data_IF_647533607286
#
_entry.id   IF_647533607286
#
_cell.length_a   1.000
_cell.length_b   1.000
_cell.length_c   1.000
_cell.angle_alpha   90.00
_cell.angle_beta   90.00
_cell.angle_gamma   90.00
#
_symmetry.space_group_name_H-M   'P 1'
#
loop_
_entity.id
_entity.type
_entity.pdbx_description
1 polymer ?
#
# COMPACT_ATOMS: atom_id res chain seq x y z
N UNK A 1 18.88 5.50 -58.23
CA UNK A 1 18.60 4.87 -56.89
C UNK A 1 17.87 5.30 -56.25
N UNK A 2 16.34 5.55 -56.37
CA UNK A 2 15.64 6.29 -55.42
C UNK A 2 15.21 5.73 -54.85
N UNK A 3 15.00 4.68 -54.06
CA UNK A 3 15.03 4.02 -53.09
C UNK A 3 15.76 3.67 -51.90
N UNK A 4 16.49 4.40 -51.93
CA UNK A 4 17.66 4.56 -50.69
C UNK A 4 17.12 5.93 -49.71
N UNK A 5 17.06 6.92 -50.06
CA UNK A 5 16.84 8.43 -49.37
C UNK A 5 15.18 7.43 -48.82
N UNK A 6 14.26 7.28 -49.44
CA UNK A 6 12.62 6.76 -49.07
C UNK A 6 13.12 5.54 -47.47
N UNK A 7 13.90 4.83 -47.83
CA UNK A 7 14.23 3.54 -46.86
C UNK A 7 14.69 4.40 -45.35
N UNK A 8 15.44 5.34 -46.09
CA UNK A 8 16.42 5.98 -44.42
C UNK A 8 15.28 7.00 -44.27
N UNK A 9 14.25 7.45 -45.05
CA UNK A 9 13.09 8.21 -44.53
C UNK A 9 12.14 7.32 -43.24
N UNK A 10 11.98 6.09 -44.28
CA UNK A 10 11.30 4.91 -43.25
C UNK A 10 11.92 5.33 -41.95
N UNK A 11 12.61 4.50 -41.86
CA UNK A 11 13.91 4.07 -40.74
C UNK A 11 14.02 5.57 -39.59
N UNK A 12 14.06 6.32 -40.10
CA UNK A 12 14.09 7.97 -39.37
C UNK A 12 12.64 7.66 -38.77
N UNK A 13 11.80 7.86 -39.39
CA UNK A 13 10.61 8.37 -38.78
C UNK A 13 10.02 6.89 -37.93
N UNK A 14 10.58 5.91 -38.35
CA UNK A 14 10.17 4.37 -37.08
C UNK A 14 10.99 4.61 -36.00
N UNK A 15 11.99 5.46 -35.90
CA UNK A 15 13.13 5.43 -35.23
C UNK A 15 12.57 6.37 -34.09
N UNK A 16 11.94 7.70 -34.58
CA UNK A 16 11.28 9.13 -34.00
C UNK A 16 9.72 7.99 -33.17
N UNK A 17 9.35 7.22 -33.85
CA UNK A 17 8.07 6.83 -33.24
C UNK A 17 8.32 5.86 -32.09
N UNK A 18 9.49 5.12 -31.98
CA UNK A 18 9.70 4.26 -31.00
C UNK A 18 10.15 5.16 -29.97
N UNK A 19 10.77 6.34 -30.30
CA UNK A 19 11.49 6.80 -28.94
C UNK A 19 10.70 7.74 -28.39
N UNK A 20 9.83 8.19 -29.54
CA UNK A 20 8.44 8.54 -28.62
C UNK A 20 7.52 7.65 -27.52
N UNK A 21 7.28 6.84 -28.14
CA UNK A 21 6.25 5.84 -27.32
C UNK A 21 6.93 5.23 -26.06
N UNK A 22 8.10 5.59 -25.83
CA UNK A 22 8.81 4.48 -24.81
C UNK A 22 9.04 5.89 -24.24
N UNK A 23 8.83 6.77 -24.20
CA UNK A 23 9.31 7.84 -23.44
C UNK A 23 7.77 7.90 -22.19
N UNK A 24 8.26 7.96 -20.69
CA UNK A 24 7.58 7.90 -19.79
C UNK A 24 7.53 9.31 -18.87
N UNK A 25 6.53 9.67 -18.95
CA UNK A 25 6.49 10.96 -17.85
C UNK A 25 5.76 10.46 -16.17
N UNK A 26 6.96 10.66 -14.86
CA UNK A 26 6.53 9.94 -13.48
C UNK A 26 6.18 11.37 -12.55
N UNK A 27 4.71 11.46 -12.94
CA UNK A 27 3.77 12.38 -12.02
C UNK A 27 4.57 12.66 -10.49
N UNK A 28 4.23 13.68 -10.05
CA UNK A 28 4.69 14.32 -8.44
C UNK A 28 3.48 13.26 -8.00
N UNK A 29 4.57 12.73 -6.76
CA UNK A 29 4.17 11.39 -5.57
C UNK A 29 3.82 10.50 -6.51
N UNK A 30 4.16 10.44 -7.62
CA UNK A 30 4.44 8.55 -8.05
C UNK A 30 5.81 7.52 -7.93
N UNK A 31 5.92 6.29 -8.33
CA UNK A 31 7.42 6.12 -8.09
C UNK A 31 6.69 5.01 -9.43
N UNK A 32 7.74 4.40 -10.40
CA UNK A 32 7.57 3.65 -11.33
C UNK A 32 8.29 2.34 -10.74
N UNK A 33 7.88 1.38 -10.72
CA UNK A 33 8.56 -0.10 -9.94
C UNK A 33 9.05 -0.62 -11.59
N UNK A 34 10.62 -0.73 -11.85
CA UNK A 34 11.23 -1.16 -13.56
C UNK A 34 11.31 -2.72 -13.47
N UNK A 35 11.15 -3.43 -14.29
CA UNK A 35 11.71 -4.81 -14.38
C UNK A 35 12.42 -4.88 -15.93
N UNK A 36 14.00 -5.91 -15.54
CA UNK A 36 14.20 -5.74 -17.09
C UNK A 36 13.96 -7.53 -17.10
N UNK A 37 13.54 -7.97 -18.11
CA UNK A 37 14.01 -9.21 -18.81
C UNK A 37 13.38 -10.02 -17.56
N UNK A 38 11.80 -9.63 -16.61
CA UNK A 38 11.54 -10.14 -15.90
C UNK A 38 12.18 -9.49 -13.99
N UNK A 39 13.38 -9.42 -14.40
CA UNK A 39 14.02 -9.18 -13.05
C UNK A 39 13.86 -7.63 -12.48
N UNK A 40 13.62 -6.94 -11.59
CA UNK A 40 13.58 -5.86 -10.96
C UNK A 40 14.76 -4.94 -11.14
N UNK A 41 14.52 -4.04 -12.25
CA UNK A 41 15.86 -3.16 -12.50
C UNK A 41 16.25 -2.18 -11.64
N UNK A 42 15.09 -1.06 -11.61
CA UNK A 42 14.91 0.37 -11.27
C UNK A 42 13.71 1.15 -10.41
N UNK A 43 13.83 1.87 -9.48
CA UNK A 43 12.57 2.79 -9.20
C UNK A 43 12.92 4.19 -9.74
N UNK A 44 12.03 4.25 -10.74
CA UNK A 44 11.63 6.00 -11.34
C UNK A 44 11.01 6.70 -10.45
N UNK A 45 12.01 7.81 -10.14
CA UNK A 45 11.54 9.02 -9.29
C UNK A 45 10.58 9.73 -10.45
N UNK A 46 10.30 11.07 -9.73
CA UNK A 46 9.49 12.38 -10.58
C UNK A 46 10.33 12.46 -12.08
N UNK A 47 10.07 13.10 -13.18
CA UNK A 47 10.42 13.50 -13.88
C UNK A 47 10.50 12.59 -15.33
N UNK A 48 11.13 12.67 -16.56
CA UNK A 48 11.09 12.12 -17.85
C UNK A 48 11.69 11.03 -17.91
N UNK A 49 11.72 9.65 -18.42
CA UNK A 49 12.37 8.79 -17.96
C UNK A 49 11.85 7.88 -19.38
N UNK A 50 13.06 7.26 -20.07
CA UNK A 50 13.41 6.65 -21.24
C UNK A 50 13.25 5.30 -20.71
N UNK A 51 12.05 4.02 -21.39
CA UNK A 51 11.89 2.91 -21.29
C UNK A 51 12.61 2.10 -22.34
N UNK A 52 13.41 1.23 -21.93
CA UNK A 52 14.08 0.56 -23.01
C UNK A 52 12.77 -0.63 -24.00
N UNK A 53 12.71 -0.49 -25.32
CA UNK A 53 11.54 -1.32 -25.96
C UNK A 53 12.05 -2.63 -25.85
N UNK A 54 10.89 -3.73 -25.66
CA UNK A 54 11.11 -5.15 -25.80
C UNK A 54 11.86 -5.39 -24.03
N UNK A 55 12.87 -4.69 -23.69
CA UNK A 55 13.28 -5.69 -22.34
C UNK A 55 12.70 -5.01 -21.10
N UNK A 56 12.27 -3.87 -21.06
CA UNK A 56 11.84 -3.22 -19.81
C UNK A 56 10.12 -2.81 -20.10
N UNK A 57 10.10 -3.44 -18.62
CA UNK A 57 8.22 -3.05 -18.46
C UNK A 57 8.16 -1.81 -17.19
N UNK A 58 6.88 -1.46 -17.40
CA UNK A 58 6.44 -0.99 -15.94
C UNK A 58 6.09 -1.91 -14.79
N UNK A 59 6.42 -2.90 -14.12
CA UNK A 59 5.88 -3.55 -13.58
C UNK A 59 4.76 -2.96 -12.41
N UNK A 60 4.87 -1.92 -11.45
CA UNK A 60 3.26 -1.11 -10.59
C UNK A 60 4.22 0.01 -10.72
N UNK A 61 3.33 0.93 -10.52
CA UNK A 61 2.82 2.17 -10.37
C UNK A 61 2.51 2.68 -8.66
N UNK A 62 3.66 3.11 -8.15
CA UNK A 62 3.37 3.41 -6.83
C UNK A 62 2.99 4.70 -6.70
N UNK A 63 1.73 4.78 -5.67
CA UNK A 63 1.27 6.09 -5.01
C UNK A 63 1.99 6.43 -4.14
N UNK A 64 2.66 7.74 -3.76
CA UNK A 64 3.55 8.23 -2.68
C UNK A 64 2.75 8.68 -1.37
N UNK A 65 1.41 9.06 -1.39
CA UNK A 65 0.98 9.79 -0.97
C UNK A 65 0.49 9.22 0.09
N UNK A 66 0.30 9.84 1.15
CA UNK A 66 -0.75 9.33 2.06
C UNK A 66 -1.92 8.37 2.09
N UNK A 67 -2.57 7.22 2.27
CA UNK A 67 -3.63 6.41 1.91
C UNK A 67 -4.32 5.91 3.18
N UNK A 68 -5.61 6.37 2.68
CA UNK A 68 -6.84 5.89 4.20
C UNK A 68 -7.72 4.98 3.94
N UNK A 69 -7.70 3.91 4.48
CA UNK A 69 -8.41 2.61 4.31
C UNK A 69 -9.40 2.40 5.74
N UNK A 70 -10.50 2.38 5.53
CA UNK A 70 -11.16 1.81 6.23
C UNK A 70 -11.64 1.04 6.35
N UNK A 71 -11.86 -0.23 7.24
CA UNK A 71 -11.62 -1.48 7.50
C UNK A 71 -13.36 -1.91 8.32
N UNK A 72 -13.73 -3.23 7.67
CA UNK A 72 -14.99 -3.24 8.06
C UNK A 72 -14.91 -3.50 9.91
N UNK A 73 -16.17 -3.31 10.37
CA UNK A 73 -16.70 -3.90 11.82
C UNK A 73 -16.32 -5.32 12.21
N UNK A 74 -15.32 -5.60 13.13
CA UNK A 74 -14.94 -6.57 13.48
C UNK A 74 -15.25 -7.16 14.81
N UNK A 75 -15.63 -8.33 14.80
CA UNK A 75 -16.12 -8.81 16.37
C UNK A 75 -14.84 -9.30 17.22
N UNK A 76 -14.54 -8.63 18.18
CA UNK A 76 -13.45 -9.25 19.45
C UNK A 76 -14.35 -9.64 20.73
N UNK A 77 -13.25 -9.85 21.23
CA UNK A 77 -13.64 -10.30 22.89
C UNK A 77 -13.15 -9.79 23.78
N UNK A 78 -13.39 -9.17 24.66
CA UNK A 78 -12.40 -8.57 25.52
C UNK A 78 -12.36 -9.75 27.06
N UNK A 79 -11.66 -9.22 27.76
CA UNK A 79 -10.54 -10.37 28.64
C UNK A 79 -11.81 -10.57 29.81
N UNK A 80 -13.02 -10.01 30.27
CA UNK A 80 -13.84 -9.93 30.60
C UNK A 80 -15.24 -10.46 29.74
N UNK A 81 -14.96 -11.53 29.04
CA UNK A 81 -15.47 -12.24 27.93
C UNK A 81 -17.40 -11.18 27.29
N UNK A 82 -16.84 -10.12 26.93
CA UNK A 82 -18.26 -8.84 26.29
C UNK A 82 -18.13 -9.28 24.95
N UNK A 83 -18.00 -9.74 23.73
CA UNK A 83 -18.01 -9.40 22.80
C UNK A 83 -18.43 -8.23 22.27
N UNK A 84 -17.77 -7.68 21.97
CA UNK A 84 -17.72 -5.93 20.79
C UNK A 84 -17.78 -6.02 19.43
N UNK A 85 -18.41 -5.18 18.70
CA UNK A 85 -17.82 -4.68 17.40
C UNK A 85 -16.72 -3.62 17.08
N UNK A 86 -15.69 -3.72 16.04
CA UNK A 86 -14.85 -2.68 16.34
C UNK A 86 -14.62 -2.44 15.04
N UNK A 87 -15.18 -0.86 14.61
CA UNK A 87 -14.42 -0.56 12.93
C UNK A 87 -13.09 0.42 13.65
N UNK A 88 -11.66 0.25 12.45
CA UNK A 88 -10.65 1.06 12.34
C UNK A 88 -10.54 1.37 10.99
N UNK A 89 -9.69 2.32 11.21
CA UNK A 89 -9.18 3.62 9.90
C UNK A 89 -7.61 2.90 9.84
N UNK A 90 -7.31 3.21 8.91
CA UNK A 90 -5.56 3.33 8.75
C UNK A 90 -5.03 4.44 8.00
N UNK A 91 -4.14 5.12 8.16
CA UNK A 91 -3.51 6.39 7.86
C UNK A 91 -1.86 5.37 7.03
N UNK A 92 -1.92 5.38 6.26
CA UNK A 92 -0.48 4.64 5.70
C UNK A 92 0.16 5.32 4.40
N UNK A 93 1.17 5.58 4.37
CA UNK A 93 2.09 5.83 2.90
C UNK A 93 2.59 4.69 2.79
N UNK A 94 3.52 4.97 1.11
CA UNK A 94 4.17 3.80 0.66
C UNK A 94 5.88 4.56 0.94
N UNK A 95 6.86 4.11 1.22
CA UNK A 95 7.89 4.56 1.08
C UNK A 95 9.11 4.30 0.41
N UNK A 96 8.95 2.48 0.64
CA UNK A 96 10.02 1.59 -0.30
C UNK A 96 8.92 1.06 -1.52
N UNK A 97 8.76 1.51 -2.68
CA UNK A 97 8.33 0.95 -3.80
C UNK A 97 8.75 -0.20 -4.41
N UNK A 98 10.04 -0.93 -4.12
CA UNK A 98 10.44 -2.33 -4.38
C UNK A 98 10.12 -2.86 -3.47
N UNK A 99 9.96 -2.79 -2.02
CA UNK A 99 9.80 -3.65 -0.98
C UNK A 99 7.99 -3.75 -1.03
N UNK A 100 7.53 -3.00 -1.40
CA UNK A 100 6.34 -2.71 -1.44
C UNK A 100 5.72 -3.80 -2.93
N UNK A 101 6.36 -3.55 -4.01
CA UNK A 101 6.25 -4.34 -5.33
C UNK A 101 6.41 -5.66 -4.87
N UNK A 102 7.62 -6.52 -4.40
CA UNK A 102 8.00 -7.51 -3.78
C UNK A 102 8.40 -8.10 -2.37
N UNK A 103 7.84 -7.33 -1.56
CA UNK A 103 7.73 -7.75 -0.52
C UNK A 103 6.68 -8.70 0.10
N UNK A 104 5.52 -8.26 -0.24
CA UNK A 104 4.03 -8.85 -0.04
C UNK A 104 3.14 -8.99 -1.81
N UNK A 105 2.81 -10.05 -1.59
CA UNK A 105 1.62 -10.05 -2.83
C UNK A 105 0.53 -9.57 -2.75
N UNK A 106 -0.15 -9.35 -1.57
CA UNK A 106 -1.11 -8.89 -1.20
C UNK A 106 -1.31 -7.71 0.01
N UNK A 107 -0.64 -6.65 -0.60
CA UNK A 107 -0.52 -5.70 0.95
C UNK A 107 -1.47 -5.13 1.44
N UNK A 108 -3.09 -5.30 1.06
CA UNK A 108 -4.14 -4.52 1.31
C UNK A 108 -4.34 -5.67 2.59
N UNK A 109 -4.75 -6.84 1.98
CA UNK A 109 -5.06 -7.68 2.09
C UNK A 109 -4.46 -8.33 3.71
N UNK A 110 -2.91 -7.85 3.16
CA UNK A 110 -2.08 -8.45 4.74
C UNK A 110 -2.25 -7.46 5.96
N UNK A 111 -2.42 -6.53 5.39
CA UNK A 111 -2.25 -5.16 6.64
C UNK A 111 -3.62 -5.27 7.13
N UNK A 112 -4.71 -5.86 6.40
CA UNK A 112 -5.97 -6.10 7.20
C UNK A 112 -6.20 -7.18 8.27
N UNK A 113 -5.46 -8.32 7.81
CA UNK A 113 -5.46 -9.35 9.08
C UNK A 113 -4.48 -9.22 9.63
N UNK A 114 -3.44 -8.65 9.37
CA UNK A 114 -2.70 -7.86 10.58
C UNK A 114 -3.38 -7.07 11.77
N UNK A 115 -4.28 -6.14 11.36
CA UNK A 115 -4.91 -4.80 11.71
C UNK A 115 -6.05 -5.83 12.55
N UNK A 116 -7.09 -7.34 12.18
CA UNK A 116 -7.98 -7.85 13.18
C UNK A 116 -7.28 -8.33 14.09
N UNK A 117 -6.10 -9.06 13.87
CA UNK A 117 -5.41 -9.73 14.82
C UNK A 117 -4.51 -8.85 15.84
N UNK A 118 -4.10 -8.02 15.35
CA UNK A 118 -3.70 -7.02 16.44
C UNK A 118 -4.53 -6.49 17.52
N UNK A 119 -5.54 -6.49 16.67
CA UNK A 119 -6.82 -5.63 17.84
C UNK A 119 -7.19 -6.44 18.79
N UNK A 120 -7.10 -8.04 18.00
CA UNK A 120 -7.89 -8.68 19.07
C UNK A 120 -7.16 -9.64 20.15
N UNK A 121 -5.66 -9.03 20.22
CA UNK A 121 -4.57 -9.18 20.92
C UNK A 121 -4.93 -8.20 22.21
N UNK A 122 -4.55 -6.35 21.83
CA UNK A 122 -5.12 -6.00 22.91
C UNK A 122 -6.29 -6.02 23.25
N UNK A 123 -7.18 -5.84 22.65
CA UNK A 123 -8.48 -5.75 23.33
C UNK A 123 -8.66 -7.03 24.06
N UNK A 124 -7.86 -8.09 24.22
CA UNK A 124 -8.49 -9.18 24.65
C UNK A 124 -7.67 -9.44 26.09
N UNK A 125 -6.58 -8.46 26.25
CA UNK A 125 -6.32 -8.13 27.34
C UNK A 125 -6.53 -7.04 28.67
N UNK A 126 -7.70 -6.20 27.65
CA UNK A 126 -8.56 -5.52 28.18
C UNK A 126 -9.76 -5.74 28.52
N UNK A 127 -10.41 -5.37 29.56
CA UNK A 127 -11.83 -5.43 30.12
C UNK A 127 -12.18 -3.86 29.09
N UNK A 128 -14.17 -4.14 29.05
CA UNK A 128 -14.72 -4.01 28.79
C UNK A 128 -14.75 -2.56 29.06
N UNK A 129 -14.62 -1.74 30.45
CA UNK A 129 -14.00 -0.40 30.73
C UNK A 129 -12.93 0.18 30.44
N UNK A 130 -12.41 -0.68 30.15
CA UNK A 130 -10.97 -0.13 30.05
C UNK A 130 -10.45 0.05 28.21
N UNK A 131 -11.59 -0.26 27.68
CA UNK A 131 -11.53 -0.64 26.11
C UNK A 131 -12.58 0.40 25.98
N UNK A 132 -13.59 0.70 26.76
CA UNK A 132 -14.18 2.65 26.34
C UNK A 132 -13.77 3.58 26.43
N UNK A 133 -12.74 3.43 27.56
CA UNK A 133 -12.07 4.60 28.17
C UNK A 133 -10.80 5.16 27.44
N UNK A 134 -10.04 3.47 27.00
CA UNK A 134 -8.38 3.98 26.54
C UNK A 134 -8.16 4.11 25.42
N UNK A 135 -8.92 4.82 24.44
CA UNK A 135 -8.90 4.90 22.83
C UNK A 135 -7.30 5.01 22.04
N UNK A 136 -6.92 6.13 22.56
CA UNK A 136 -5.65 6.60 22.29
C UNK A 136 -4.18 5.51 22.66
N UNK A 137 -4.95 4.41 23.56
CA UNK A 137 -3.66 3.71 24.31
C UNK A 137 -3.37 2.68 23.14
N UNK A 138 -5.17 2.09 22.58
CA UNK A 138 -5.22 1.27 21.60
C UNK A 138 -4.52 1.44 20.37
N UNK A 139 -5.20 2.71 19.92
CA UNK A 139 -4.71 3.65 18.64
C UNK A 139 -2.95 3.38 18.55
N UNK A 140 -2.81 4.04 19.70
CA UNK A 140 -1.09 4.15 20.00
C UNK A 140 -0.26 2.85 19.45
N UNK A 141 -0.85 1.42 20.13
CA UNK A 141 -0.02 -0.11 20.37
C UNK A 141 -0.53 -0.46 19.08
N UNK A 142 -1.56 -0.39 18.38
CA UNK A 142 -2.05 -0.78 17.43
C UNK A 142 -0.92 -0.09 16.02
N UNK A 143 -0.82 1.03 16.34
CA UNK A 143 -0.12 2.07 15.43
C UNK A 143 1.18 1.37 15.69
N UNK A 144 1.98 1.38 16.44
CA UNK A 144 3.37 0.78 17.10
C UNK A 144 3.74 -0.55 16.04
N UNK A 145 2.18 -1.53 16.46
CA UNK A 145 2.80 -2.86 16.36
C UNK A 145 2.41 -2.97 14.10
N UNK A 146 1.53 -2.36 14.13
CA UNK A 146 1.61 -2.59 12.57
C UNK A 146 2.35 -1.51 12.02
N UNK A 147 3.42 -0.54 12.66
CA UNK A 147 4.04 0.23 11.92
C UNK A 147 5.41 -1.00 11.66
N UNK A 148 5.95 -1.78 12.39
CA UNK A 148 6.93 -2.44 12.80
C UNK A 148 7.22 -3.79 11.59
N UNK A 149 5.63 -4.05 11.87
CA UNK A 149 4.85 -5.54 11.12
C UNK A 149 5.08 -5.12 9.65
N UNK A 150 4.86 -3.89 9.09
CA UNK A 150 5.46 -3.59 8.31
C UNK A 150 6.11 -3.12 6.89
N UNK A 151 7.44 -2.48 7.91
CA UNK A 151 8.47 -1.75 7.42
C UNK A 151 9.37 -2.74 6.11
N UNK A 152 9.46 -4.64 6.23
CA UNK A 152 9.51 -5.20 5.50
C UNK A 152 8.90 -5.44 4.29
N UNK A 153 7.80 -4.32 3.95
CA UNK A 153 6.88 -4.44 2.88
C UNK A 153 7.04 -2.88 2.32
N UNK A 154 7.75 -2.27 2.59
CA UNK A 154 8.21 -0.41 2.56
C UNK A 154 7.03 -0.11 2.88
N UNK A 155 5.89 -0.08 3.85
CA UNK A 155 4.85 0.53 4.31
C UNK A 155 5.58 1.24 5.42
N UNK A 156 4.85 2.53 5.61
CA UNK A 156 4.91 3.56 7.10
C UNK A 156 3.33 3.43 7.21
N UNK A 157 3.16 2.83 8.52
CA UNK A 157 1.65 3.76 9.19
C UNK A 157 2.12 4.87 10.07
N UNK A 158 1.21 5.37 9.64
CA UNK A 158 1.21 6.64 10.15
C UNK A 158 0.36 6.98 11.45
N UNK A 159 -1.00 6.62 10.88
CA UNK A 159 -1.84 6.39 12.19
C UNK A 159 -2.74 5.31 12.23
N UNK A 160 -3.63 4.96 13.13
CA UNK A 160 -4.20 4.06 13.39
C UNK A 160 -5.27 4.87 14.63
N UNK A 161 -6.77 4.60 13.99
CA UNK A 161 -7.64 5.16 14.48
C UNK A 161 -8.97 4.04 14.83
N UNK A 162 -9.33 3.78 15.74
CA UNK A 162 -10.70 2.77 16.59
C UNK A 162 -11.69 4.26 16.11
N UNK A 163 -12.98 3.78 15.19
CA UNK A 163 -14.12 4.66 14.79
C UNK A 163 -15.03 4.35 16.25
N UNK A 164 -15.67 3.08 16.12
CA UNK A 164 -16.78 2.90 16.72
C UNK A 164 -16.08 1.72 17.49
N UNK A 165 -16.65 1.58 18.63
CA UNK A 165 -16.59 0.47 19.62
C UNK A 165 -18.09 0.36 20.03
N UNK A 166 -18.84 -0.95 20.04
CA UNK A 166 -20.03 -1.10 20.09
C UNK A 166 -20.01 -2.97 20.78
N UNK A 167 -20.49 -2.79 22.50
CA UNK A 167 -20.58 -3.65 22.39
C UNK A 167 -22.24 -4.56 22.37
N UNK A 168 -22.29 -6.02 21.81
CA UNK A 168 -23.39 -6.58 21.05
C UNK A 168 -24.16 -6.87 22.20
N UNK A 169 -23.73 -7.17 23.52
CA UNK A 169 -24.68 -7.36 24.11
C UNK A 169 -25.64 -6.06 24.59
N UNK A 170 -25.17 -4.99 24.28
CA UNK A 170 -26.30 -3.79 24.22
C UNK A 170 -27.81 -4.12 23.47
N UNK A 171 -27.48 -4.84 21.91
CA UNK A 171 -28.55 -5.05 21.38
C UNK A 171 -29.60 -5.95 21.81
N UNK A 172 -29.82 -7.00 22.51
CA UNK A 172 -30.61 -7.72 23.01
C UNK A 172 -31.52 -7.39 24.07
N UNK A 173 -31.67 -5.96 24.16
CA UNK A 173 -33.28 -5.01 24.83
C UNK A 173 -34.03 -4.87 24.29
#
# INVERSE_FOLDING_TARGET
MPFIPIIIIILVVVLILVLATNLKVVQQSKAYVIERLGAFHSVWGVGIHFKVPFLERVAKVVSLKEQVVDFPPQPVITKDNVTMQIDTVLYFQITDPKLYAYGVERPMSAIENLSVTTMRNIIGDMDLEQTLTSRDTINSRMRSILDEATDPWGIKVNRVEVKNIQPLSLIHI
#
